data_IF_690411713234
#
_entry.id   IF_690411713234
#
_cell.length_a   1.000
_cell.length_b   1.000
_cell.length_c   1.000
_cell.angle_alpha   90.00
_cell.angle_beta   90.00
_cell.angle_gamma   90.00
#
_symmetry.space_group_name_H-M   'P 1'
#
loop_
_entity.id
_entity.type
_entity.pdbx_description
1 polymer ?
#
# COMPACT_ATOMS: atom_id res chain seq x y z
N UNK A 1 -2.62 25.43 4.94
CA UNK A 1 -2.75 24.09 5.06
C UNK A 1 -3.87 23.08 5.68
N UNK A 2 -4.23 22.07 4.71
CA UNK A 2 -5.48 21.41 4.99
C UNK A 2 -5.35 20.65 6.37
N UNK A 3 -4.64 20.81 7.33
CA UNK A 3 -5.07 20.14 8.87
C UNK A 3 -4.41 19.02 9.34
N UNK A 4 -2.91 18.76 8.15
CA UNK A 4 -2.24 17.95 8.40
C UNK A 4 -1.23 18.02 9.12
N UNK A 5 -1.02 17.05 10.43
CA UNK A 5 0.56 17.41 11.32
C UNK A 5 1.82 17.52 9.98
N UNK A 6 2.78 18.23 10.66
CA UNK A 6 3.99 18.01 9.83
C UNK A 6 4.76 17.11 10.18
N UNK A 7 5.15 16.01 9.34
CA UNK A 7 6.62 15.52 9.84
C UNK A 7 8.12 16.10 9.73
N UNK A 8 8.02 16.71 8.55
CA UNK A 8 8.91 17.31 7.81
C UNK A 8 8.97 18.30 7.24
N UNK A 9 9.03 19.88 7.36
CA UNK A 9 8.69 20.73 6.88
C UNK A 9 9.42 21.19 5.12
N UNK A 10 8.87 21.48 4.13
CA UNK A 10 9.32 21.54 2.88
C UNK A 10 11.23 21.83 3.26
N UNK A 11 12.31 20.41 2.54
CA UNK A 11 13.21 20.52 2.69
C UNK A 11 14.03 20.79 1.75
N UNK A 12 15.04 21.40 1.01
CA UNK A 12 15.41 21.57 -0.40
C UNK A 12 17.08 21.02 0.51
N UNK A 13 17.61 19.76 -0.40
CA UNK A 13 18.04 18.92 -0.95
C UNK A 13 19.02 18.74 -2.25
N UNK A 14 20.22 19.06 -2.20
CA UNK A 14 20.78 18.89 -3.31
C UNK A 14 22.01 18.39 -3.71
N UNK A 15 22.68 18.18 -4.91
CA UNK A 15 24.51 17.63 -5.55
C UNK A 15 24.21 18.13 -6.95
N UNK A 16 25.58 17.58 -7.19
CA UNK A 16 25.73 17.85 -8.79
C UNK A 16 24.62 17.80 -10.21
N UNK A 17 23.83 17.19 -9.35
CA UNK A 17 22.92 16.55 -10.41
C UNK A 17 21.49 17.61 -10.42
N UNK A 18 21.33 18.18 -9.78
CA UNK A 18 20.07 19.29 -9.40
C UNK A 18 19.76 19.65 -8.34
N UNK A 19 18.43 19.74 -7.37
CA UNK A 19 17.93 19.76 -6.58
C UNK A 19 16.51 19.42 -6.79
N UNK A 20 16.12 18.80 -4.66
CA UNK A 20 14.96 18.06 -4.95
C UNK A 20 14.35 18.67 -3.89
N UNK A 21 13.24 19.21 -3.69
CA UNK A 21 12.36 19.44 -2.59
C UNK A 21 11.54 18.38 -1.66
N UNK A 22 11.57 17.75 -0.43
CA UNK A 22 10.79 17.04 0.34
C UNK A 22 10.19 17.77 1.35
N UNK A 23 9.29 17.13 1.74
CA UNK A 23 8.53 17.34 2.92
C UNK A 23 7.52 16.02 3.06
N UNK A 24 7.14 16.19 4.42
CA UNK A 24 6.41 15.13 4.93
C UNK A 24 5.35 15.23 5.96
N UNK A 25 4.17 14.42 6.07
CA UNK A 25 2.96 14.39 6.86
C UNK A 25 2.28 13.26 7.81
N UNK A 26 2.34 13.14 8.62
CA UNK A 26 1.50 11.93 9.53
C UNK A 26 0.59 11.45 8.80
N UNK A 27 0.09 10.08 9.31
CA UNK A 27 -0.95 9.45 8.29
C UNK A 27 -0.96 8.96 10.69
N UNK A 28 -1.64 7.72 10.27
CA UNK A 28 -2.08 6.61 10.91
C UNK A 28 -0.94 6.14 11.68
N UNK A 29 -0.62 5.98 13.07
CA UNK A 29 0.31 5.28 13.56
C UNK A 29 1.71 5.96 13.67
N UNK A 30 2.91 5.37 13.53
CA UNK A 30 3.91 6.03 12.99
C UNK A 30 3.91 6.29 11.26
N UNK A 31 3.14 5.77 10.65
CA UNK A 31 3.06 5.77 8.73
C UNK A 31 3.34 7.47 8.18
N UNK A 32 4.12 7.65 7.65
CA UNK A 32 3.94 9.37 7.08
C UNK A 32 4.26 8.64 5.93
N UNK A 33 3.62 10.24 4.70
CA UNK A 33 3.88 10.59 3.54
C UNK A 33 4.83 11.43 3.26
N UNK A 34 6.11 10.74 2.17
CA UNK A 34 7.23 11.86 1.89
C UNK A 34 6.26 12.44 0.43
N UNK A 35 6.30 13.84 0.22
CA UNK A 35 6.21 14.48 -1.13
C UNK A 35 7.38 14.75 -1.91
N UNK A 36 7.95 14.25 -2.85
CA UNK A 36 8.86 14.43 -3.79
C UNK A 36 8.70 15.22 -4.81
N UNK A 37 9.31 17.36 -4.71
CA UNK A 37 9.26 17.22 -5.89
C UNK A 37 10.79 17.32 -6.55
N UNK A 38 11.13 16.79 -7.33
CA UNK A 38 12.30 16.08 -8.32
C UNK A 38 12.30 17.04 -9.50
N UNK A 39 11.27 17.65 -9.81
CA UNK A 39 11.60 18.53 -11.50
C UNK A 39 12.44 18.55 -12.49
N UNK A 40 13.72 19.41 -11.18
CA UNK A 40 14.73 20.03 -11.43
C UNK A 40 16.45 19.04 -11.06
N UNK A 41 15.91 17.90 -10.81
CA UNK A 41 16.57 16.66 -10.53
C UNK A 41 16.86 15.57 -11.90
N UNK A 42 18.09 15.38 -12.24
CA UNK A 42 18.70 14.80 -13.08
C UNK A 42 19.77 13.51 -12.03
N UNK A 43 19.61 13.10 -11.34
CA UNK A 43 20.20 12.18 -10.70
C UNK A 43 19.39 11.11 -10.48
N UNK A 44 19.36 9.47 -10.33
CA UNK A 44 19.17 8.43 -10.41
C UNK A 44 18.04 8.54 -9.64
N UNK A 45 18.03 8.65 -8.11
CA UNK A 45 17.01 8.70 -7.17
C UNK A 45 16.65 10.49 -6.41
N UNK A 46 17.85 10.50 -5.07
CA UNK A 46 17.59 11.33 -4.73
C UNK A 46 18.91 11.79 -4.22
N UNK A 47 19.22 12.91 -4.07
CA UNK A 47 20.65 13.47 -3.47
C UNK A 47 21.86 12.87 -2.83
N UNK A 48 22.61 12.63 -2.91
CA UNK A 48 23.59 11.40 -2.48
C UNK A 48 23.51 9.78 -2.94
N UNK A 49 22.25 9.38 -4.29
CA UNK A 49 22.47 8.23 -4.13
C UNK A 49 23.10 8.35 -5.72
N UNK A 50 23.83 7.06 -6.03
CA UNK A 50 24.84 6.64 -6.89
C UNK A 50 24.29 5.89 -8.20
N UNK A 51 24.48 5.98 -8.93
CA UNK A 51 24.14 4.74 -10.11
C UNK A 51 24.80 3.25 -9.72
N UNK A 52 24.13 2.30 -9.43
CA UNK A 52 24.56 1.29 -9.12
C UNK A 52 24.40 0.11 -10.29
N UNK A 53 24.95 -0.76 -11.03
CA UNK A 53 25.38 -1.40 -12.18
C UNK A 53 25.34 -2.61 -11.31
N UNK A 54 24.45 -3.88 -11.00
CA UNK A 54 24.50 -4.84 -10.69
C UNK A 54 25.66 -5.95 -12.04
N UNK A 55 26.28 -7.20 -11.69
CA UNK A 55 26.89 -7.83 -12.24
C UNK A 55 25.91 -9.28 -12.21
N UNK A 56 24.62 -8.65 -11.96
CA UNK A 56 23.69 -9.94 -11.56
C UNK A 56 22.59 -9.38 -12.83
N UNK A 57 22.52 -10.90 -13.58
CA UNK A 57 21.55 -10.52 -14.87
C UNK A 57 20.16 -11.56 -14.21
N UNK A 58 19.22 -10.74 -14.29
CA UNK A 58 18.29 -12.03 -14.16
C UNK A 58 16.91 -11.24 -15.18
N UNK A 59 16.60 -12.26 -15.39
CA UNK A 59 15.26 -12.40 -16.41
C UNK A 59 14.41 -11.80 -15.74
N UNK A 60 13.12 -10.93 -16.63
CA UNK A 60 12.22 -9.96 -15.87
C UNK A 60 10.76 -11.09 -15.71
N UNK A 61 10.92 -10.86 -14.38
CA UNK A 61 9.51 -11.66 -13.24
C UNK A 61 8.04 -11.62 -14.17
N UNK A 62 8.07 -10.25 -14.93
CA UNK A 62 6.78 -9.68 -15.30
C UNK A 62 6.23 -8.58 -13.81
N UNK A 63 6.50 -8.38 -13.02
CA UNK A 63 6.00 -7.48 -11.97
C UNK A 63 6.42 -6.07 -12.63
N UNK A 64 5.58 -4.61 -12.59
CA UNK A 64 5.27 -3.68 -13.33
C UNK A 64 5.76 -2.65 -12.57
N UNK A 65 4.84 -2.15 -11.66
CA UNK A 65 4.78 -0.94 -10.49
C UNK A 65 3.77 -1.63 -9.55
N UNK A 66 4.04 -0.40 -8.46
CA UNK A 66 3.15 -0.63 -7.46
C UNK A 66 1.80 0.22 -7.52
N UNK A 67 1.03 -1.06 -7.78
CA UNK A 67 -0.86 -0.73 -7.74
C UNK A 67 -1.08 0.08 -6.82
N UNK A 68 -0.97 -0.49 -5.26
CA UNK A 68 -1.50 0.31 -4.34
C UNK A 68 -1.07 -0.34 -2.77
N UNK A 69 -0.84 0.48 -1.84
CA UNK A 69 -0.10 0.21 -0.52
C UNK A 69 -1.98 0.27 0.45
N UNK A 70 -1.56 -0.76 1.58
CA UNK A 70 -2.91 -0.82 2.00
C UNK A 70 -1.91 -1.02 3.70
N UNK A 71 -3.49 0.18 4.54
CA UNK A 71 -2.87 0.39 5.87
C UNK A 71 -4.20 -0.51 6.44
N UNK A 72 -3.53 -1.12 7.55
CA UNK A 72 -4.57 -1.17 8.63
C UNK A 72 -4.60 -0.35 9.54
N UNK A 73 -5.83 -0.05 10.02
CA UNK A 73 -6.26 0.99 11.32
C UNK A 73 -6.84 0.44 12.35
N UNK A 74 -7.24 1.07 13.48
CA UNK A 74 -7.72 0.30 14.83
C UNK A 74 -9.24 0.50 14.74
N UNK A 75 -10.44 0.09 15.30
CA UNK A 75 -11.44 -0.25 16.08
C UNK A 75 -12.62 1.15 15.00
N UNK A 76 -13.18 1.42 14.46
CA UNK A 76 -13.98 2.70 14.79
C UNK A 76 -12.76 3.76 13.77
N UNK A 77 -11.73 3.45 13.37
CA UNK A 77 -10.54 4.47 12.84
C UNK A 77 -10.62 4.60 11.42
N UNK A 78 -11.73 3.94 10.60
CA UNK A 78 -11.41 3.68 9.18
C UNK A 78 -12.17 5.13 8.39
N UNK A 79 -13.29 5.49 8.89
CA UNK A 79 -14.19 6.86 8.39
C UNK A 79 -12.90 7.71 8.92
N UNK A 80 -12.13 8.23 10.05
CA UNK A 80 -11.44 8.76 9.95
C UNK A 80 -10.58 9.44 9.22
N UNK A 81 -9.67 8.44 8.33
CA UNK A 81 -8.38 8.41 7.57
C UNK A 81 -9.26 8.01 6.81
N UNK A 82 -10.16 7.87 6.04
CA UNK A 82 -11.17 8.50 4.76
C UNK A 82 -11.19 9.79 4.75
N UNK A 83 -11.67 10.05 5.19
CA UNK A 83 -12.06 11.85 5.78
C UNK A 83 -10.55 12.68 5.61
N UNK A 84 -9.58 12.17 6.97
CA UNK A 84 -8.34 12.69 6.61
C UNK A 84 -7.46 12.82 4.80
N UNK A 85 -7.95 11.45 4.41
CA UNK A 85 -7.52 11.60 2.85
C UNK A 85 -8.56 12.71 1.64
N UNK A 86 -9.59 12.77 1.93
CA UNK A 86 -10.41 13.44 1.43
C UNK A 86 -9.90 15.02 1.89
N UNK A 87 -10.18 15.38 2.80
CA UNK A 87 -9.63 16.54 3.15
C UNK A 87 -8.29 17.16 3.02
N UNK A 88 -7.04 16.62 3.32
CA UNK A 88 -5.95 17.01 3.19
C UNK A 88 -5.36 16.79 2.07
N UNK A 89 -5.39 15.33 1.43
CA UNK A 89 -5.06 15.59 0.13
C UNK A 89 -6.34 15.46 -1.46
N UNK A 90 -7.14 15.60 -0.52
CA UNK A 90 -8.50 15.92 -2.08
C UNK A 90 -8.71 14.49 -2.73
N UNK A 91 -8.52 13.25 -1.91
CA UNK A 91 -8.99 11.70 -2.61
C UNK A 91 -10.44 11.80 -2.30
N UNK A 92 -10.74 10.82 -3.55
CA UNK A 92 -12.09 10.42 -3.37
C UNK A 92 -12.09 8.89 -2.91
N UNK A 93 -13.21 8.47 -2.00
CA UNK A 93 -13.60 7.00 -1.76
C UNK A 93 -14.01 6.31 -3.29
N UNK A 94 -13.17 5.62 -3.96
CA UNK A 94 -13.06 4.50 -4.79
C UNK A 94 -13.79 3.64 -4.99
N UNK A 95 -13.85 2.85 -3.97
CA UNK A 95 -14.63 1.70 -3.60
C UNK A 95 -14.50 1.44 -2.04
N UNK A 96 -15.61 0.99 -1.72
CA UNK A 96 -16.21 0.36 -0.59
C UNK A 96 -16.02 -0.94 -0.21
N UNK A 97 -15.46 -1.42 0.54
CA UNK A 97 -16.35 -3.21 1.22
C UNK A 97 -17.10 -2.97 2.69
N UNK A 98 -17.56 -3.59 2.61
CA UNK A 98 -18.48 -4.16 4.16
C UNK A 98 -18.11 -5.49 4.84
N UNK A 99 -18.44 -5.62 5.82
CA UNK A 99 -18.52 -6.83 6.55
C UNK A 99 -19.15 -8.26 5.53
N UNK A 100 -19.85 -8.06 4.98
CA UNK A 100 -20.94 -8.80 4.33
C UNK A 100 -20.16 -8.80 3.00
N UNK A 101 -19.54 -8.71 1.95
CA UNK A 101 -18.86 -8.29 0.92
C UNK A 101 -17.60 -9.12 1.18
N UNK A 102 -16.66 -8.71 2.29
CA UNK A 102 -15.27 -9.06 2.86
C UNK A 102 -15.69 -10.00 3.99
N UNK A 103 -16.14 -11.27 4.26
CA UNK A 103 -16.12 -12.18 5.23
C UNK A 103 -15.78 -13.06 4.88
N UNK A 104 -14.74 -14.19 5.68
CA UNK A 104 -15.29 -15.58 5.68
C UNK A 104 -16.09 -15.68 6.89
N UNK A 105 -16.25 -17.02 6.86
CA UNK A 105 -17.52 -17.78 7.86
C UNK A 105 -16.78 -17.46 9.41
N UNK A 106 -15.33 -16.98 9.57
CA UNK A 106 -14.91 -16.67 11.08
C UNK A 106 -14.46 -15.58 10.77
N UNK A 107 -14.00 -14.72 10.03
CA UNK A 107 -13.37 -13.67 9.80
C UNK A 107 -13.93 -12.47 9.21
N UNK A 108 -14.19 -11.00 9.92
CA UNK A 108 -14.62 -9.95 8.93
C UNK A 108 -13.67 -8.87 8.68
N UNK A 109 -13.62 -7.94 7.94
CA UNK A 109 -13.11 -6.63 7.89
C UNK A 109 -13.99 -5.82 6.94
N UNK A 110 -13.97 -4.47 7.03
CA UNK A 110 -14.09 -3.58 6.50
C UNK A 110 -13.24 -2.87 5.82
N UNK A 111 -13.29 -2.53 4.71
CA UNK A 111 -12.07 -1.47 3.62
C UNK A 111 -13.09 -0.45 2.66
N UNK A 112 -11.96 0.50 2.67
CA UNK A 112 -12.54 1.73 1.68
C UNK A 112 -11.18 1.82 1.38
N UNK A 113 -11.41 2.01 -0.08
CA UNK A 113 -10.05 2.06 -1.40
C UNK A 113 -9.93 3.72 -1.65
N UNK A 114 -9.09 4.58 -0.85
CA UNK A 114 -8.95 6.30 -1.17
C UNK A 114 -8.32 5.92 -2.52
N UNK A 115 -8.72 6.87 -3.61
CA UNK A 115 -8.01 7.16 -4.42
C UNK A 115 -7.85 8.45 -4.77
N UNK A 116 -6.20 8.88 -5.51
CA UNK A 116 -6.31 10.34 -6.35
C UNK A 116 -7.27 10.58 -7.91
N UNK A 117 -7.54 11.99 -7.99
CA UNK A 117 -8.11 12.43 -8.70
C UNK A 117 -7.62 11.51 -10.40
N UNK A 118 -6.66 10.99 -10.47
CA UNK A 118 -6.89 10.15 -11.96
C UNK A 118 -6.32 8.73 -11.59
N UNK A 119 -6.97 7.76 -10.73
CA UNK A 119 -6.44 6.45 -9.76
C UNK A 119 -5.39 5.65 -9.98
N UNK A 120 -4.36 6.41 -10.35
CA UNK A 120 -2.95 6.37 -10.08
C UNK A 120 -2.66 5.69 -8.99
N UNK A 121 -2.89 6.44 -7.95
CA UNK A 121 -2.09 6.25 -6.47
C UNK A 121 -4.36 5.88 -5.76
N UNK A 122 -3.64 4.78 -4.89
CA UNK A 122 -4.21 4.03 -4.02
C UNK A 122 -4.33 3.74 -2.62
N UNK A 123 -4.61 3.93 -2.10
CA UNK A 123 -4.63 3.59 -0.42
C UNK A 123 -6.07 2.85 0.09
N UNK A 124 -6.19 1.45 -0.19
CA UNK A 124 -7.41 0.58 0.91
C UNK A 124 -7.05 1.20 2.35
N UNK A 125 -7.82 1.52 3.26
CA UNK A 125 -7.92 1.57 4.47
C UNK A 125 -8.64 0.45 5.26
N UNK A 126 -7.79 -0.78 5.89
CA UNK A 126 -8.74 -1.46 6.75
C UNK A 126 -9.43 -1.33 7.98
N UNK A 127 -10.07 -1.57 8.58
CA UNK A 127 -10.25 -1.86 10.32
C UNK A 127 -10.75 -3.32 10.35
N UNK A 128 -11.11 -3.46 11.60
CA UNK A 128 -11.22 -4.72 11.99
C UNK A 128 -12.99 -5.28 12.13
N UNK A 129 -13.64 -6.01 11.85
CA UNK A 129 -14.90 -6.32 12.04
C UNK A 129 -15.48 -7.45 13.33
N UNK A 130 -16.22 -7.07 13.38
CA UNK A 130 -16.90 -8.31 13.97
C UNK A 130 -16.84 -9.80 13.46
N UNK A 131 -16.33 -10.48 13.94
CA UNK A 131 -16.23 -11.99 13.81
C UNK A 131 -16.03 -13.31 14.64
N UNK A 132 -16.48 -14.50 14.06
CA UNK A 132 -16.07 -15.77 15.27
C UNK A 132 -14.97 -16.03 15.58
N UNK A 133 -13.63 -15.19 14.96
CA UNK A 133 -12.35 -15.45 15.21
C UNK A 133 -11.96 -13.97 15.06
N UNK A 134 -10.57 -13.86 15.29
CA UNK A 134 -9.79 -12.83 15.47
C UNK A 134 -9.70 -12.75 13.98
N UNK A 135 -9.69 -11.45 13.31
CA UNK A 135 -9.80 -11.00 11.97
C UNK A 135 -7.65 -10.84 11.61
N UNK A 136 -7.50 -11.42 10.58
CA UNK A 136 -5.92 -10.50 9.97
C UNK A 136 -5.79 -9.56 10.69
N UNK A 137 -6.45 -8.19 10.19
CA UNK A 137 -6.52 -7.47 10.60
C UNK A 137 -6.25 -6.73 12.20
N UNK A 138 -6.65 -7.84 12.74
CA UNK A 138 -6.45 -7.42 14.75
C UNK A 138 -5.36 -8.07 15.03
N UNK A 139 -4.81 -9.60 14.34
CA UNK A 139 -3.73 -9.62 14.23
C UNK A 139 -2.33 -8.85 14.22
N UNK A 140 -2.48 -8.48 12.88
CA UNK A 140 -1.71 -7.05 12.34
C UNK A 140 -1.54 -5.76 13.62
N UNK A 141 -2.35 -5.40 14.24
CA UNK A 141 -2.59 -4.34 14.98
C UNK A 141 -2.04 -5.09 16.41
N UNK A 142 -1.86 -6.16 16.71
CA UNK A 142 -1.44 -6.53 17.98
C UNK A 142 -0.13 -6.81 17.68
N UNK A 143 0.42 -7.26 16.80
CA UNK A 143 2.20 -7.77 16.41
C UNK A 143 2.59 -6.70 15.82
N UNK A 144 2.01 -5.34 15.47
CA UNK A 144 2.65 -4.06 15.33
C UNK A 144 2.49 -3.34 16.26
N UNK A 145 1.71 -3.46 17.49
CA UNK A 145 1.21 -2.58 18.63
C UNK A 145 0.63 -1.45 17.89
N UNK A 146 -0.18 -1.30 17.10
CA UNK A 146 -0.73 -0.66 16.26
C UNK A 146 -0.68 -0.11 14.63
N UNK A 147 -1.26 0.97 14.31
CA UNK A 147 -1.89 0.88 13.18
C UNK A 147 -0.44 1.27 12.02
N UNK A 148 -0.78 0.55 10.68
CA UNK A 148 0.08 0.60 10.05
C UNK A 148 0.19 0.43 8.56
N UNK A 149 1.09 0.27 7.41
CA UNK A 149 0.84 -0.23 6.27
C UNK A 149 1.07 -1.90 6.63
N UNK A 150 -0.17 -2.58 6.02
CA UNK A 150 -0.36 -3.90 6.09
C UNK A 150 0.37 -4.78 4.66
N UNK A 151 0.45 -4.10 3.41
CA UNK A 151 0.78 -4.87 2.22
C UNK A 151 1.17 -3.89 1.47
N UNK A 152 1.76 -4.45 0.01
CA UNK A 152 2.24 -3.14 -0.93
C UNK A 152 1.77 -4.44 -2.07
N UNK A 153 1.07 -4.24 -3.20
CA UNK A 153 0.70 -4.72 -3.85
C UNK A 153 1.54 -4.45 -5.03
N UNK A 154 2.08 -5.12 -5.96
CA UNK A 154 2.49 -5.03 -7.44
C UNK A 154 1.89 -5.52 -8.37
N UNK A 155 1.15 -4.64 -9.58
CA UNK A 155 1.13 -5.19 -10.94
C UNK A 155 1.74 -5.88 -11.84
N UNK A 156 0.68 -6.55 -12.17
CA UNK A 156 1.61 -7.62 -13.54
C UNK A 156 0.10 -8.12 -14.38
N UNK A 157 0.83 -8.09 -15.64
CA UNK A 157 -0.34 -8.61 -17.10
C UNK A 157 -0.56 -10.46 -16.61
N UNK A 158 0.31 -10.76 -16.45
CA UNK A 158 0.01 -12.65 -15.70
C UNK A 158 0.45 -13.00 -14.69
N UNK A 159 -0.58 -13.46 -13.79
CA UNK A 159 -0.18 -13.50 -12.20
C UNK A 159 0.60 -14.85 -12.16
N UNK A 160 0.12 -15.44 -13.40
CA UNK A 160 0.50 -17.34 -13.00
C UNK A 160 1.82 -17.24 -13.40
N UNK A 161 2.47 -16.93 -14.61
CA UNK A 161 3.54 -16.50 -15.16
C UNK A 161 4.86 -16.14 -14.23
N UNK A 162 4.11 -14.63 -13.51
CA UNK A 162 4.60 -14.08 -12.65
C UNK A 162 5.32 -14.79 -11.50
N UNK A 163 4.06 -15.53 -10.57
CA UNK A 163 4.22 -16.42 -9.51
C UNK A 163 4.88 -17.12 -9.44
N UNK A 164 4.70 -18.23 -10.99
CA UNK A 164 5.69 -19.26 -11.71
C UNK A 164 7.02 -18.97 -11.08
N UNK A 165 7.67 -17.66 -11.57
CA UNK A 165 9.03 -17.52 -12.07
C UNK A 165 9.53 -17.01 -10.58
N UNK A 166 8.81 -16.02 -9.75
CA UNK A 166 9.12 -16.01 -8.44
C UNK A 166 9.36 -16.75 -7.37
N UNK A 167 8.61 -18.18 -7.35
CA UNK A 167 8.68 -19.40 -6.66
C UNK A 167 10.18 -19.76 -7.54
N UNK A 168 10.34 -20.12 -8.68
CA UNK A 168 11.27 -20.77 -9.19
C UNK A 168 13.16 -20.18 -8.77
N UNK A 169 12.79 -18.92 -8.38
CA UNK A 169 14.05 -18.01 -7.52
C UNK A 169 13.85 -18.40 -6.41
N UNK A 170 13.05 -18.79 -5.17
CA UNK A 170 13.29 -19.21 -4.24
C UNK A 170 12.26 -17.81 -2.95
N UNK A 171 11.44 -17.25 -3.66
CA UNK A 171 10.76 -16.25 -3.51
C UNK A 171 9.41 -17.49 -2.47
N UNK A 172 9.15 -17.14 -1.26
CA UNK A 172 7.79 -18.26 -0.30
C UNK A 172 6.83 -17.39 -0.80
N UNK A 173 5.52 -17.88 -1.05
CA UNK A 173 4.34 -17.49 -0.74
C UNK A 173 3.34 -18.22 0.32
N UNK A 174 2.35 -17.52 0.50
CA UNK A 174 1.12 -17.69 1.78
C UNK A 174 0.83 -18.98 0.86
N UNK A 175 0.31 -20.11 1.70
CA UNK A 175 -0.49 -21.00 0.77
C UNK A 175 -1.80 -20.99 0.31
N UNK A 176 -1.97 -21.25 -0.72
CA UNK A 176 -3.23 -21.17 -1.87
C UNK A 176 -4.31 -21.80 -1.05
N UNK A 177 -5.16 -21.04 -1.25
CA UNK A 177 -6.91 -21.39 -1.28
C UNK A 177 -6.99 -23.06 -1.71
N UNK A 178 -7.85 -23.90 -0.62
CA UNK A 178 -8.27 -25.01 -1.39
C UNK A 178 -8.88 -24.89 -2.58
N UNK A 179 -8.66 -26.24 -3.23
CA UNK A 179 -9.01 -26.51 -4.80
C UNK A 179 -10.43 -25.97 -5.16
N UNK A 180 -11.21 -26.39 -3.86
CA UNK A 180 -12.98 -26.02 -4.05
C UNK A 180 -12.58 -24.30 -4.24
N UNK A 181 -12.00 -23.86 -3.79
CA UNK A 181 -12.17 -22.19 -3.94
C UNK A 181 -12.03 -21.99 -5.13
N UNK A 182 -11.14 -22.55 -5.98
CA UNK A 182 -11.06 -22.24 -7.35
C UNK A 182 -12.18 -22.70 -8.21
N UNK A 183 -12.81 -23.98 -7.99
CA UNK A 183 -13.64 -24.39 -8.75
C UNK A 183 -14.78 -23.35 -8.76
N UNK A 184 -14.81 -22.64 -7.61
CA UNK A 184 -16.31 -21.58 -7.57
C UNK A 184 -15.95 -20.50 -7.99
N UNK A 185 -14.26 -19.95 -8.39
CA UNK A 185 -14.43 -18.65 -9.11
C UNK A 185 -14.96 -18.38 -10.50
N UNK A 186 -14.92 -19.70 -11.35
CA UNK A 186 -15.91 -18.95 -12.42
C UNK A 186 -17.58 -18.66 -12.43
N UNK A 187 -18.36 -19.11 -11.46
CA UNK A 187 -19.78 -18.64 -10.82
C UNK A 187 -19.75 -17.22 -10.33
N UNK A 188 -18.46 -16.20 -9.82
CA UNK A 188 -18.84 -15.27 -9.27
C UNK A 188 -18.63 -14.28 -9.91
#
# INVERSE_FOLDING_TARGET
>A
SRGAKSYMEPTLEKDEHGEVIRSGIYTYGETVHIFVERKNYKGVFLPGFQKWSSSYETEPTGLKYIDHMVGNVGWNEMNKWVKFYEDVMGFVNFLSFDDKQINTEYSALMSKVMSNGNGRIKFPINEPAEGKKKSQIEEYLDFYEGPGVQHIAVATDDIISTVTKLRSRGIEFLSTPPDEYYKAVPFR
#
